data_IF_389094032676
#
_entry.id   IF_389094032676
#
_cell.length_a   1.000
_cell.length_b   1.000
_cell.length_c   1.000
_cell.angle_alpha   90.00
_cell.angle_beta   90.00
_cell.angle_gamma   90.00
#
_symmetry.space_group_name_H-M   'P 1'
#
loop_
_entity.id
_entity.type
_entity.pdbx_description
1 polymer ?
#
# COMPACT_ATOMS: atom_id res chain seq x y z
N UNK A 1 -46.18 3.00 -31.79
CA UNK A 1 -45.44 2.31 -32.55
C UNK A 1 -45.97 0.67 -33.64
N UNK A 2 -46.20 1.00 -34.66
CA UNK A 2 -46.66 -0.31 -35.74
C UNK A 2 -45.67 -1.02 -35.88
N UNK A 3 -45.47 -2.40 -35.51
CA UNK A 3 -43.67 -3.23 -35.57
C UNK A 3 -44.93 -4.51 -36.91
N UNK A 4 -44.19 -4.21 -38.48
CA UNK A 4 -44.34 -4.67 -39.13
C UNK A 4 -44.10 -6.53 -39.34
N UNK A 5 -44.86 -7.30 -39.64
CA UNK A 5 -44.49 -8.90 -40.18
C UNK A 5 -43.40 -8.74 -40.99
N UNK A 6 -42.78 -9.67 -41.05
CA UNK A 6 -42.58 -11.00 -39.61
C UNK A 6 -42.03 -10.67 -37.98
N UNK A 7 -41.30 -9.02 -38.00
CA UNK A 7 -40.93 -8.84 -36.83
C UNK A 7 -41.71 -9.01 -35.52
N UNK A 8 -42.72 -8.61 -35.37
CA UNK A 8 -43.79 -8.24 -34.82
C UNK A 8 -43.41 -9.98 -33.89
N UNK A 9 -43.38 -11.00 -34.45
CA UNK A 9 -42.80 -11.85 -33.43
C UNK A 9 -42.14 -12.24 -32.52
N UNK A 10 -40.83 -10.95 -32.60
CA UNK A 10 -39.76 -10.85 -31.59
C UNK A 10 -39.91 -10.19 -30.68
N UNK A 11 -41.36 -9.35 -30.60
CA UNK A 11 -41.74 -8.55 -29.71
C UNK A 11 -42.53 -9.32 -28.41
N UNK A 12 -41.99 -9.30 -27.14
CA UNK A 12 -42.34 -9.84 -25.63
C UNK A 12 -42.85 -9.29 -25.13
N UNK A 13 -43.65 -9.48 -23.49
CA UNK A 13 -44.12 -8.99 -22.67
C UNK A 13 -42.59 -8.41 -22.17
N UNK A 14 -41.35 -8.93 -21.96
CA UNK A 14 -40.05 -8.06 -21.70
C UNK A 14 -38.97 -7.37 -22.36
N UNK A 15 -39.75 -7.46 -23.29
CA UNK A 15 -38.93 -6.51 -24.74
C UNK A 15 -38.79 -5.32 -23.88
N UNK A 16 -37.64 -4.58 -24.12
CA UNK A 16 -36.75 -3.11 -24.07
C UNK A 16 -37.04 -2.48 -25.07
N UNK A 17 -37.73 -1.12 -25.19
CA UNK A 17 -38.01 -0.35 -26.39
C UNK A 17 -36.85 0.99 -25.94
N UNK A 18 -36.00 1.21 -26.87
CA UNK A 18 -35.29 2.62 -26.60
C UNK A 18 -34.92 2.99 -27.14
N UNK A 19 -34.60 4.77 -27.32
CA UNK A 19 -33.98 5.81 -28.52
C UNK A 19 -33.08 5.38 -29.04
N UNK A 20 -33.00 4.94 -30.10
CA UNK A 20 -31.85 5.23 -31.24
C UNK A 20 -31.46 5.69 -32.03
N UNK A 21 -31.79 7.41 -31.72
CA UNK A 21 -31.37 8.52 -32.39
C UNK A 21 -30.38 9.09 -32.08
N UNK A 22 -30.03 9.66 -32.59
CA UNK A 22 -28.33 10.54 -32.25
C UNK A 22 -26.72 9.96 -32.00
N UNK A 23 -26.00 10.51 -31.20
CA UNK A 23 -24.85 9.77 -30.76
C UNK A 23 -24.51 9.92 -29.82
N UNK A 24 -24.21 8.71 -29.09
CA UNK A 24 -24.11 8.14 -27.90
C UNK A 24 -22.44 8.22 -27.48
N UNK A 25 -22.00 8.91 -26.26
CA UNK A 25 -20.65 9.00 -25.99
C UNK A 25 -20.56 8.62 -25.08
N UNK A 26 -20.25 7.74 -24.45
CA UNK A 26 -20.05 7.24 -22.77
C UNK A 26 -18.77 7.13 -22.85
N UNK A 27 -17.87 8.33 -21.23
CA UNK A 27 -16.84 8.01 -20.62
C UNK A 27 -16.51 7.21 -19.46
N UNK A 28 -16.11 6.19 -18.87
CA UNK A 28 -16.06 5.50 -18.24
C UNK A 28 -14.77 5.41 -17.94
N UNK A 29 -14.30 4.42 -16.41
CA UNK A 29 -12.91 3.94 -16.35
C UNK A 29 -12.53 3.61 -17.49
N UNK A 30 -13.53 2.75 -18.14
CA UNK A 30 -12.69 2.07 -19.21
C UNK A 30 -12.44 2.19 -20.37
N UNK A 31 -12.62 3.68 -20.73
CA UNK A 31 -12.47 4.59 -21.85
C UNK A 31 -13.47 5.62 -22.08
N UNK A 32 -13.22 5.99 -23.92
CA UNK A 32 -14.09 6.08 -24.32
C UNK A 32 -15.04 5.45 -24.93
N UNK A 33 -16.22 5.18 -25.00
CA UNK A 33 -17.16 4.44 -26.02
C UNK A 33 -18.14 5.59 -26.84
N UNK A 34 -17.92 4.86 -28.34
CA UNK A 34 -19.04 5.92 -29.21
C UNK A 34 -19.72 4.90 -29.94
N UNK A 35 -21.49 4.69 -29.10
CA UNK A 35 -22.07 4.17 -30.46
C UNK A 35 -22.81 4.78 -30.75
N UNK A 36 -22.68 4.17 -32.10
CA UNK A 36 -24.13 5.05 -33.29
C UNK A 36 -24.36 4.40 -34.04
N UNK A 37 -25.63 4.56 -34.00
CA UNK A 37 -26.64 3.88 -35.08
C UNK A 37 -26.72 4.50 -36.14
N UNK A 38 -27.51 3.84 -37.00
CA UNK A 38 -27.87 4.07 -38.70
C UNK A 38 -27.31 5.63 -38.66
N UNK A 39 -27.06 6.17 -39.75
CA UNK A 39 -27.05 7.90 -40.34
C UNK A 39 -28.06 8.18 -40.17
N UNK A 40 -29.38 7.49 -41.03
CA UNK A 40 -30.66 7.73 -41.29
C UNK A 40 -31.19 7.75 -39.72
N UNK A 41 -31.21 7.06 -38.92
CA UNK A 41 -31.73 6.81 -37.67
C UNK A 41 -31.30 8.27 -37.07
N UNK A 42 -30.13 8.70 -36.96
CA UNK A 42 -29.58 10.05 -36.23
C UNK A 42 -30.59 11.35 -36.83
N UNK A 43 -30.64 11.13 -38.22
CA UNK A 43 -31.09 12.56 -39.15
C UNK A 43 -33.23 12.26 -38.72
N UNK A 44 -33.76 11.30 -38.74
CA UNK A 44 -35.29 11.50 -38.50
C UNK A 44 -35.60 10.67 -37.48
N UNK A 45 -35.23 10.38 -36.56
CA UNK A 45 -35.17 9.55 -35.23
C UNK A 45 -35.32 8.38 -34.89
N UNK A 46 -35.31 7.29 -34.27
CA UNK A 46 -35.60 5.79 -34.54
C UNK A 46 -35.93 5.10 -33.21
N UNK A 47 -36.82 4.32 -32.73
CA UNK A 47 -36.90 3.43 -32.00
C UNK A 47 -36.43 2.21 -31.96
N UNK A 48 -35.44 1.38 -30.98
CA UNK A 48 -35.10 0.16 -31.78
C UNK A 48 -35.51 -0.47 -29.96
N UNK A 49 -35.76 -2.04 -30.31
CA UNK A 49 -36.17 -3.32 -29.46
C UNK A 49 -35.05 -4.24 -29.26
N UNK A 50 -35.14 -4.34 -27.67
CA UNK A 50 -34.28 -5.91 -27.58
C UNK A 50 -34.94 -6.45 -26.84
N UNK A 51 -35.33 -8.16 -26.92
CA UNK A 51 -35.96 -9.13 -25.99
C UNK A 51 -34.88 -9.73 -25.05
N UNK A 52 -34.43 -9.41 -23.96
CA UNK A 52 -33.54 -9.97 -22.84
C UNK A 52 -33.66 -11.26 -22.50
N UNK A 53 -32.58 -12.12 -22.73
CA UNK A 53 -32.63 -13.49 -22.92
C UNK A 53 -32.43 -14.10 -21.68
N UNK A 54 -34.07 -14.86 -21.15
CA UNK A 54 -34.14 -15.07 -20.04
C UNK A 54 -34.08 -16.88 -19.79
N UNK A 55 -34.04 -17.25 -18.68
CA UNK A 55 -34.37 -18.71 -18.39
C UNK A 55 -35.57 -19.00 -18.49
N UNK A 56 -36.90 -18.70 -18.53
CA UNK A 56 -37.82 -19.09 -19.06
C UNK A 56 -38.40 -17.69 -20.38
N UNK A 57 -39.01 -18.83 -21.00
CA UNK A 57 -39.92 -17.90 -22.06
C UNK A 57 -40.86 -16.84 -21.89
N UNK A 58 -40.35 -15.64 -22.45
CA UNK A 58 -41.35 -14.48 -22.11
C UNK A 58 -42.30 -14.48 -23.09
N UNK A 59 -43.63 -14.42 -22.79
CA UNK A 59 -45.06 -14.76 -23.61
C UNK A 59 -44.87 -13.31 -24.85
N UNK A 60 -45.40 -13.69 -25.55
CA UNK A 60 -45.63 -12.39 -26.80
C UNK A 60 -46.44 -11.49 -26.48
N UNK A 61 -46.44 -10.31 -26.64
CA UNK A 61 -46.97 -8.82 -25.77
C UNK A 61 -48.15 -8.90 -26.96
N UNK A 62 -48.90 -9.14 -26.31
CA UNK A 62 -50.61 -8.39 -26.89
C UNK A 62 -50.70 -7.51 -27.49
N UNK A 63 -51.90 -6.82 -28.73
CA UNK A 63 -51.96 -5.66 -29.23
C UNK A 63 -52.17 -4.63 -28.05
N UNK A 64 -51.65 -3.52 -28.43
CA UNK A 64 -51.59 -2.58 -27.52
C UNK A 64 -51.11 -2.11 -26.30
N UNK A 65 -50.01 -3.75 -26.04
CA UNK A 65 -49.32 -3.61 -24.73
C UNK A 65 -48.35 -2.22 -24.63
N UNK A 66 -48.65 -1.96 -23.62
CA UNK A 66 -47.39 -0.27 -23.11
C UNK A 66 -46.12 -1.04 -22.60
N UNK A 67 -45.28 -0.62 -23.27
CA UNK A 67 -44.03 -0.73 -22.94
C UNK A 67 -43.44 0.47 -22.58
N UNK A 68 -42.33 0.60 -21.11
CA UNK A 68 -41.46 1.37 -21.06
C UNK A 68 -40.22 2.21 -22.66
N UNK A 69 -40.33 3.27 -22.82
CA UNK A 69 -39.48 3.81 -23.83
C UNK A 69 -38.04 4.16 -23.01
N UNK A 70 -36.88 3.63 -22.89
CA UNK A 70 -35.58 3.92 -22.65
C UNK A 70 -35.07 5.17 -23.10
N UNK A 71 -34.43 5.74 -22.81
CA UNK A 71 -33.22 7.08 -23.40
C UNK A 71 -32.23 6.76 -24.17
N UNK A 72 -31.65 5.58 -23.98
CA UNK A 72 -30.55 4.87 -24.70
C UNK A 72 -30.25 4.10 -24.46
N UNK A 73 -29.84 2.51 -25.53
CA UNK A 73 -29.37 1.02 -25.19
C UNK A 73 -28.82 0.47 -24.23
N UNK A 74 -27.84 1.44 -23.21
CA UNK A 74 -27.13 1.58 -22.14
C UNK A 74 -28.25 1.60 -21.06
N UNK A 75 -29.37 2.17 -20.84
CA UNK A 75 -30.15 2.18 -19.83
C UNK A 75 -30.90 1.14 -20.05
N UNK A 76 -31.43 0.01 -21.18
CA UNK A 76 -31.99 -0.87 -21.27
C UNK A 76 -31.08 -2.39 -20.95
N UNK A 77 -30.10 -2.02 -20.33
CA UNK A 77 -28.84 -3.10 -20.21
C UNK A 77 -28.65 -2.93 -18.15
N UNK A 78 -29.15 -1.86 -17.90
CA UNK A 78 -28.78 -1.80 -16.40
C UNK A 78 -30.35 -2.70 -16.26
N UNK A 79 -30.45 -3.81 -15.58
CA UNK A 79 -31.50 -4.25 -14.59
C UNK A 79 -31.41 -3.21 -13.66
N UNK A 80 -32.63 -3.21 -13.74
CA UNK A 80 -33.85 -2.28 -12.79
C UNK A 80 -33.99 -2.99 -11.28
N UNK A 81 -32.51 -3.41 -10.69
CA UNK A 81 -33.30 -3.95 -9.19
C UNK A 81 -33.69 -3.82 -8.43
N UNK A 82 -35.06 -4.58 -8.27
CA UNK A 82 -36.22 -3.91 -7.28
C UNK A 82 -35.90 -3.83 -6.19
N UNK A 83 -34.76 -4.28 -5.30
CA UNK A 83 -34.40 -3.90 -3.98
C UNK A 83 -32.86 -3.07 -4.32
N UNK A 84 -33.65 -1.76 -3.33
CA UNK A 84 -32.42 -0.77 -3.34
C UNK A 84 -32.35 -0.50 -1.83
N UNK A 85 -31.04 -0.65 -1.03
CA UNK A 85 -30.84 -0.18 -0.08
C UNK A 85 -30.16 0.74 0.24
N UNK A 86 -30.37 2.20 1.62
CA UNK A 86 -29.72 3.32 1.37
C UNK A 86 -29.04 3.42 2.33
N UNK A 87 -27.71 3.84 2.14
CA UNK A 87 -26.64 3.62 3.72
C UNK A 87 -26.30 5.47 3.50
N UNK A 88 -26.19 6.01 4.59
CA UNK A 88 -25.57 6.91 4.99
C UNK A 88 -23.99 7.04 5.14
N UNK A 89 -22.75 7.69 4.53
CA UNK A 89 -21.38 7.62 4.84
C UNK A 89 -21.05 9.35 5.48
N UNK A 90 -20.02 9.04 6.27
CA UNK A 90 -19.41 10.68 6.79
C UNK A 90 -18.61 10.55 6.48
N UNK A 91 -18.27 11.68 5.55
CA UNK A 91 -16.33 12.35 4.60
C UNK A 91 -16.07 13.46 5.36
N UNK A 92 -14.79 13.63 6.04
CA UNK A 92 -14.10 14.72 7.12
C UNK A 92 -13.32 15.18 5.48
N UNK A 93 -13.25 14.36 4.08
CA UNK A 93 -12.40 15.02 3.63
C UNK A 93 -12.98 15.72 2.75
N UNK A 94 -11.88 16.45 1.46
CA UNK A 94 -12.57 17.29 0.19
C UNK A 94 -13.28 16.20 -0.92
N UNK A 95 -14.50 16.48 -0.52
CA UNK A 95 -15.38 15.48 -1.81
C UNK A 95 -15.17 15.81 -3.54
N UNK A 96 -14.04 16.79 -3.25
CA UNK A 96 -13.71 17.54 -4.82
C UNK A 96 -13.89 16.32 -5.72
N UNK A 97 -14.51 16.37 -7.36
CA UNK A 97 -14.78 15.47 -8.29
C UNK A 97 -15.63 13.81 -8.16
N UNK A 98 -16.69 13.90 -6.74
CA UNK A 98 -17.92 13.49 -6.56
C UNK A 98 -18.92 13.80 -7.37
N UNK A 99 -19.69 13.55 -7.87
CA UNK A 99 -20.61 13.10 -8.43
C UNK A 99 -21.61 12.73 -7.79
N UNK A 100 -22.94 13.06 -8.58
CA UNK A 100 -24.33 12.21 -7.76
C UNK A 100 -24.35 10.94 -9.06
N UNK A 101 -24.85 9.90 -8.98
CA UNK A 101 -24.62 8.58 -9.90
C UNK A 101 -23.34 8.01 -9.81
N UNK A 102 -22.21 8.91 -9.18
CA UNK A 102 -20.92 8.21 -9.23
C UNK A 102 -20.75 6.87 -8.64
N UNK A 103 -19.75 6.09 -9.37
CA UNK A 103 -20.28 4.71 -8.54
C UNK A 103 -19.98 4.21 -7.48
N UNK A 104 -20.44 3.63 -6.37
CA UNK A 104 -19.86 2.61 -5.42
C UNK A 104 -19.51 1.31 -6.05
N UNK A 105 -18.51 0.52 -5.37
CA UNK A 105 -17.83 -0.46 -5.76
C UNK A 105 -17.06 -1.14 -4.74
N UNK A 106 -17.43 -2.23 -4.74
CA UNK A 106 -17.20 -3.26 -3.98
C UNK A 106 -15.80 -4.38 -4.73
N UNK A 107 -14.75 -4.37 -4.11
CA UNK A 107 -13.66 -5.38 -5.01
C UNK A 107 -13.50 -4.76 -6.82
N UNK A 108 -13.73 -3.85 -6.59
CA UNK A 108 -14.01 -3.24 -7.90
C UNK A 108 -14.64 -3.48 -9.22
N UNK A 109 -16.22 -3.68 -8.52
CA UNK A 109 -17.51 -4.29 -9.13
C UNK A 109 -18.35 -2.97 -8.99
N UNK A 110 -18.90 -2.39 -10.00
CA UNK A 110 -20.03 -1.54 -9.57
C UNK A 110 -21.16 -2.11 -8.52
N UNK A 111 -21.07 -1.54 -7.05
CA UNK A 111 -22.87 -2.47 -6.27
C UNK A 111 -23.62 -1.00 -5.97
N UNK A 112 -23.48 -0.22 -6.59
CA UNK A 112 -24.68 0.72 -6.30
C UNK A 112 -23.92 2.13 -6.72
N UNK A 113 -24.50 3.06 -6.10
CA UNK A 113 -24.36 4.65 -6.75
C UNK A 113 -24.57 5.71 -5.78
N UNK A 114 -23.98 6.85 -5.75
CA UNK A 114 -23.91 8.04 -5.04
C UNK A 114 -25.26 9.00 -5.39
N UNK A 115 -26.32 8.92 -4.61
CA UNK A 115 -27.76 9.55 -4.74
C UNK A 115 -27.49 10.87 -4.49
N UNK A 116 -26.72 11.42 -3.08
CA UNK A 116 -26.74 12.89 -3.00
C UNK A 116 -26.00 12.95 -1.78
N UNK A 117 -25.14 14.47 -1.79
CA UNK A 117 -24.30 14.87 -0.83
C UNK A 117 -24.36 16.47 -0.31
N UNK A 118 -24.33 16.72 0.58
CA UNK A 118 -24.26 18.01 0.92
C UNK A 118 -23.56 18.00 2.34
N UNK A 119 -22.79 19.62 2.30
CA UNK A 119 -21.75 19.89 3.22
C UNK A 119 -22.26 20.36 4.36
N UNK A 120 -22.16 19.78 5.91
CA UNK A 120 -22.93 20.34 6.86
C UNK A 120 -22.13 20.76 8.09
N UNK A 121 -22.35 21.17 9.05
CA UNK A 121 -21.57 21.96 9.51
C UNK A 121 -21.79 21.63 11.08
N UNK A 122 -21.35 20.86 11.85
CA UNK A 122 -21.98 20.80 13.66
C UNK A 122 -21.10 21.02 14.05
N UNK A 123 -21.92 22.17 14.82
CA UNK A 123 -22.22 23.61 15.60
C UNK A 123 -21.51 23.05 17.23
N UNK A 124 -21.64 21.44 17.35
CA UNK A 124 -21.33 20.46 18.46
C UNK A 124 -19.90 19.93 18.68
N UNK A 125 -18.98 19.88 17.52
CA UNK A 125 -17.61 19.51 17.37
C UNK A 125 -17.14 20.64 16.23
N UNK A 126 -17.64 21.57 16.05
CA UNK A 126 -17.02 22.73 15.39
C UNK A 126 -16.38 22.32 14.32
N UNK A 127 -16.93 21.44 13.24
CA UNK A 127 -16.01 20.82 12.19
C UNK A 127 -17.32 20.63 11.06
N UNK A 128 -16.69 20.51 9.83
CA UNK A 128 -17.58 20.06 8.97
C UNK A 128 -17.45 18.96 8.50
N UNK A 129 -18.54 18.02 8.07
CA UNK A 129 -18.54 17.05 7.79
C UNK A 129 -19.72 17.08 6.02
N UNK A 130 -19.25 16.18 5.57
CA UNK A 130 -20.19 15.74 4.17
C UNK A 130 -20.89 14.07 4.34
N UNK A 131 -21.96 14.08 4.54
CA UNK A 131 -22.59 12.50 4.47
C UNK A 131 -23.32 12.87 3.03
N UNK A 132 -22.87 11.86 2.66
CA UNK A 132 -23.32 11.12 1.26
C UNK A 132 -23.97 10.28 1.52
N UNK A 133 -25.72 10.42 0.99
CA UNK A 133 -26.21 9.22 0.77
C UNK A 133 -25.86 8.18 -0.75
N UNK A 134 -26.06 6.95 -0.47
CA UNK A 134 -25.74 5.93 -1.13
C UNK A 134 -26.74 4.83 -1.69
N UNK A 135 -27.00 4.49 -2.49
CA UNK A 135 -28.28 3.40 -2.85
C UNK A 135 -27.01 2.14 -3.17
N UNK A 136 -27.64 1.16 -2.46
CA UNK A 136 -26.83 -0.16 -3.00
C UNK A 136 -27.82 -1.43 -3.59
N UNK A 137 -27.24 -1.96 -4.49
CA UNK A 137 -28.22 -3.24 -5.19
C UNK A 137 -27.70 -4.41 -4.71
N UNK A 138 -28.03 -5.14 -3.96
CA UNK A 138 -27.81 -6.63 -3.23
C UNK A 138 -28.25 -7.68 -3.88
N UNK A 139 -28.76 -7.30 -5.12
CA UNK A 139 -29.23 -8.01 -5.91
C UNK A 139 -27.97 -8.60 -7.20
N UNK A 140 -26.86 -7.64 -7.13
CA UNK A 140 -25.86 -7.86 -7.97
C UNK A 140 -24.88 -9.06 -7.23
N UNK A 141 -24.97 -9.63 -6.26
CA UNK A 141 -24.35 -10.52 -5.02
C UNK A 141 -25.17 -11.77 -5.68
N UNK A 142 -24.59 -12.86 -6.40
CA UNK A 142 -25.33 -13.84 -5.89
C UNK A 142 -24.61 -15.20 -4.77
N UNK A 143 -25.57 -15.19 -3.90
CA UNK A 143 -25.29 -15.95 -2.52
C UNK A 143 -24.96 -17.14 -3.07
N UNK A 144 -23.75 -17.87 -3.31
CA UNK A 144 -23.34 -18.73 -3.80
C UNK A 144 -23.79 -20.31 -2.72
N UNK A 145 -23.42 -19.63 -1.59
CA UNK A 145 -23.90 -20.64 0.08
C UNK A 145 -24.42 -20.26 0.95
N UNK A 146 -24.99 -20.31 1.71
CA UNK A 146 -25.53 -20.11 3.00
C UNK A 146 -26.84 -19.74 3.30
N UNK A 147 -27.53 -19.39 4.34
CA UNK A 147 -28.45 -18.68 4.96
C UNK A 147 -27.59 -16.73 5.99
N UNK A 148 -28.31 -16.09 5.22
CA UNK A 148 -27.58 -14.83 5.98
C UNK A 148 -28.30 -14.91 7.82
N UNK A 149 -27.18 -15.10 8.24
CA UNK A 149 -27.72 -15.29 9.86
C UNK A 149 -29.00 -14.42 10.00
N UNK A 150 -29.66 -14.73 10.68
CA UNK A 150 -31.08 -14.53 11.21
C UNK A 150 -30.98 -13.49 12.61
N UNK A 151 -31.32 -12.33 11.78
CA UNK A 151 -31.82 -10.74 12.41
C UNK A 151 -30.73 -10.24 12.80
N UNK A 152 -29.25 -10.07 11.48
CA UNK A 152 -28.18 -9.59 11.18
C UNK A 152 -28.49 -9.36 10.21
N UNK A 153 -28.23 -7.61 9.57
CA UNK A 153 -27.94 -6.79 8.60
C UNK A 153 -26.53 -7.68 7.83
N UNK A 154 -26.66 -7.95 6.84
CA UNK A 154 -25.22 -8.43 5.43
C UNK A 154 -24.29 -7.66 5.98
N UNK A 155 -24.65 -6.13 6.05
CA UNK A 155 -23.74 -4.98 6.44
C UNK A 155 -23.23 -5.24 7.75
N UNK A 156 -23.95 -5.49 8.57
CA UNK A 156 -23.42 -5.65 10.13
C UNK A 156 -22.19 -7.00 10.25
N UNK A 157 -21.92 -7.84 9.45
CA UNK A 157 -21.37 -8.93 9.27
C UNK A 157 -20.03 -8.49 8.48
N UNK A 158 -20.37 -7.28 7.34
CA UNK A 158 -19.08 -7.28 6.70
C UNK A 158 -18.31 -6.40 7.56
N UNK A 159 -19.25 -5.10 7.92
CA UNK A 159 -18.40 -4.14 8.89
C UNK A 159 -17.71 -4.49 10.25
N UNK A 160 -18.54 -5.80 10.89
CA UNK A 160 -17.58 -6.53 11.78
C UNK A 160 -16.31 -7.34 11.28
N UNK A 161 -16.17 -7.59 10.02
CA UNK A 161 -15.15 -8.41 9.50
C UNK A 161 -13.77 -6.96 8.84
N UNK A 162 -14.53 -5.77 8.99
CA UNK A 162 -13.81 -4.64 8.51
C UNK A 162 -13.79 -3.95 7.35
N UNK A 163 -14.89 -4.23 6.94
CA UNK A 163 -15.71 -3.38 5.67
C UNK A 163 -15.50 -1.96 6.12
N UNK A 164 -14.51 -1.00 5.30
CA UNK A 164 -14.51 0.60 5.67
C UNK A 164 -15.57 0.68 3.89
N UNK A 165 -15.92 2.57 3.95
CA UNK A 165 -16.40 3.27 3.13
C UNK A 165 -14.73 4.20 2.50
N UNK A 166 -14.38 4.56 1.36
CA UNK A 166 -13.38 5.09 1.13
C UNK A 166 -13.69 5.80 0.03
N UNK A 167 -13.23 7.11 -0.54
CA UNK A 167 -13.36 8.05 -1.57
C UNK A 167 -12.02 7.61 -2.16
N UNK A 168 -12.23 7.04 -3.63
CA UNK A 168 -11.27 7.16 -3.89
C UNK A 168 -11.00 7.76 -5.88
N UNK A 169 -9.98 7.93 -6.40
CA UNK A 169 -10.20 8.85 -7.39
C UNK A 169 -10.13 7.54 -8.19
N UNK A 170 -11.07 7.42 -9.30
CA UNK A 170 -11.56 6.51 -10.16
C UNK A 170 -10.63 6.53 -11.54
N UNK A 171 -10.53 8.01 -12.21
CA UNK A 171 -9.87 8.89 -13.51
C UNK A 171 -9.18 10.05 -12.82
N UNK A 172 -7.23 9.71 -13.46
CA UNK A 172 -6.53 10.51 -12.85
C UNK A 172 -6.65 11.84 -13.65
N UNK A 173 -7.22 11.55 -14.75
CA UNK A 173 -7.18 12.62 -15.95
C UNK A 173 -8.48 13.83 -15.46
N UNK A 174 -9.86 13.00 -15.58
CA UNK A 174 -10.91 13.67 -14.77
C UNK A 174 -11.35 13.92 -13.37
N UNK A 175 -10.12 13.66 -12.52
CA UNK A 175 -10.43 13.72 -11.14
C UNK A 175 -11.73 12.97 -10.64
N UNK A 176 -12.44 12.09 -11.65
CA UNK A 176 -13.95 12.22 -10.77
C UNK A 176 -13.38 10.82 -10.06
N UNK A 177 -14.35 10.92 -8.81
CA UNK A 177 -14.21 10.28 -7.51
C UNK A 177 -15.20 9.09 -7.77
N UNK A 178 -15.25 8.16 -6.76
CA UNK A 178 -15.95 6.97 -6.64
C UNK A 178 -15.88 6.31 -5.23
N UNK A 179 -17.00 5.60 -4.43
CA UNK A 179 -17.05 5.34 -2.91
C UNK A 179 -16.25 3.88 -3.41
N UNK A 180 -15.29 3.11 -2.49
CA UNK A 180 -14.64 1.94 -2.26
C UNK A 180 -15.18 1.28 -1.17
N UNK A 181 -15.94 0.52 -1.37
CA UNK A 181 -16.03 -0.86 -0.10
C UNK A 181 -15.43 -1.42 -0.01
N UNK A 182 -13.79 -1.27 0.90
CA UNK A 182 -12.82 -2.72 1.04
C UNK A 182 -12.73 -2.89 2.36
N UNK A 183 -12.08 -4.35 2.72
CA UNK A 183 -11.80 -4.50 3.92
C UNK A 183 -10.70 -4.13 4.46
N UNK A 184 -10.55 -3.49 6.02
CA UNK A 184 -9.42 -3.32 6.72
C UNK A 184 -9.08 -3.98 8.05
N UNK A 185 -8.93 -4.99 7.96
CA UNK A 185 -8.55 -6.10 9.20
C UNK A 185 -7.91 -5.62 9.71
N UNK A 186 -6.93 -4.77 10.00
CA UNK A 186 -5.76 -3.96 10.11
C UNK A 186 -6.34 -2.77 11.50
N UNK A 187 -7.61 -2.02 11.01
CA UNK A 187 -8.41 -1.16 11.61
C UNK A 187 -8.90 -2.12 12.78
N UNK A 188 -9.01 -0.44 13.81
CA UNK A 188 -10.18 -1.04 14.87
C UNK A 188 -11.74 -1.14 14.38
N UNK A 189 -11.94 -2.38 14.85
CA UNK A 189 -13.52 -2.59 15.20
C UNK A 189 -14.56 -1.57 15.00
N UNK A 190 -15.72 -1.21 13.80
CA UNK A 190 -16.42 -0.66 13.22
C UNK A 190 -17.94 -1.37 13.05
N UNK A 191 -18.87 -0.38 13.86
CA UNK A 191 -20.32 -1.02 13.89
C UNK A 191 -20.79 -0.19 12.58
N UNK A 192 -22.17 -0.77 11.99
CA UNK A 192 -22.98 -0.14 11.62
C UNK A 192 -23.62 0.63 12.72
N UNK A 193 -24.22 1.88 12.38
CA UNK A 193 -24.73 2.77 13.58
C UNK A 193 -26.13 2.78 12.59
N UNK A 194 -27.29 2.47 13.46
CA UNK A 194 -28.42 2.73 13.14
C UNK A 194 -29.67 3.85 14.18
N UNK A 195 -28.89 5.18 14.48
CA UNK A 195 -29.29 6.30 15.06
C UNK A 195 -29.87 7.37 14.54
N UNK A 196 -29.78 7.27 12.84
CA UNK A 196 -30.21 8.30 11.86
C UNK A 196 -31.34 7.64 10.88
N UNK A 197 -32.10 8.57 10.00
CA UNK A 197 -32.81 8.01 9.25
C UNK A 197 -32.17 6.95 8.07
N UNK A 198 -31.18 6.74 7.69
CA UNK A 198 -30.28 5.32 7.33
C UNK A 198 -29.16 5.05 8.13
N UNK A 199 -28.99 3.76 7.31
CA UNK A 199 -27.87 3.33 8.56
C UNK A 199 -26.33 3.20 7.74
N UNK A 200 -25.62 4.06 9.00
CA UNK A 200 -24.62 4.82 8.66
C UNK A 200 -22.66 3.94 8.83
N UNK A 201 -22.54 3.97 7.54
CA UNK A 201 -21.41 1.89 7.23
C UNK A 201 -20.04 3.50 7.69
N UNK A 202 -19.12 2.91 8.25
CA UNK A 202 -18.07 3.33 9.18
C UNK A 202 -17.06 3.81 7.88
N UNK A 203 -16.55 4.89 7.58
CA UNK A 203 -15.54 5.68 7.03
C UNK A 203 -13.95 5.67 7.08
N UNK A 204 -13.04 5.23 6.26
CA UNK A 204 -11.91 6.28 6.69
C UNK A 204 -11.38 7.18 5.66
N UNK A 205 -10.70 8.10 5.97
CA UNK A 205 -10.13 8.86 4.81
C UNK A 205 -9.01 8.46 3.77
N UNK A 206 -9.10 9.65 2.91
CA UNK A 206 -7.99 8.97 1.78
C UNK A 206 -6.45 9.07 2.41
N UNK A 207 -6.04 7.76 1.39
CA UNK A 207 -4.63 7.31 2.19
C UNK A 207 -3.68 8.67 1.31
N UNK A 208 -3.70 9.69 -0.05
CA UNK A 208 -3.41 10.85 0.02
C UNK A 208 -2.83 11.51 0.89
N UNK A 209 -4.00 12.33 1.12
CA UNK A 209 -4.04 13.22 2.04
C UNK A 209 -2.89 12.72 3.54
N UNK A 210 -3.17 11.54 3.65
CA UNK A 210 -2.03 11.18 5.01
C UNK A 210 -1.06 11.48 4.48
N UNK A 211 -0.38 11.02 3.56
CA UNK A 211 0.87 11.06 2.77
C UNK A 211 1.49 12.62 3.19
N UNK A 212 0.56 13.91 2.40
CA UNK A 212 1.07 15.21 2.77
C UNK A 212 0.50 15.64 4.31
N UNK A 213 -0.19 14.84 4.95
CA UNK A 213 -0.31 15.61 6.30
C UNK A 213 1.25 14.97 6.92
N UNK A 214 1.44 13.76 6.88
CA UNK A 214 3.18 12.85 7.32
C UNK A 214 3.76 13.61 6.92
N UNK A 215 4.22 14.21 5.74
CA UNK A 215 4.87 15.07 4.94
C UNK A 215 5.09 16.41 5.64
N UNK A 216 3.89 17.34 6.09
CA UNK A 216 3.74 18.92 6.71
C UNK A 216 4.06 18.25 8.07
N UNK A 217 4.22 17.10 8.89
CA UNK A 217 4.45 16.85 10.20
C UNK A 217 5.81 16.33 10.25
N UNK A 218 6.40 16.39 8.84
CA UNK A 218 8.21 15.87 8.97
C UNK A 218 8.57 17.14 8.64
N UNK A 219 7.92 18.08 7.94
CA UNK A 219 8.65 19.67 7.83
C UNK A 219 8.48 20.42 9.10
N UNK A 220 7.03 19.99 9.89
CA UNK A 220 6.95 21.12 11.29
C UNK A 220 7.98 20.24 12.02
N UNK A 221 8.33 19.17 12.36
CA UNK A 221 9.07 18.33 12.93
C UNK A 221 10.81 18.97 12.63
N UNK A 222 10.90 19.28 11.64
CA UNK A 222 12.44 19.13 10.88
C UNK A 222 12.51 20.85 11.06
N UNK A 223 11.49 22.05 11.06
CA UNK A 223 11.65 22.97 11.87
C UNK A 223 11.60 23.38 13.42
N UNK A 224 11.22 22.03 13.81
CA UNK A 224 11.39 22.22 15.20
C UNK A 224 13.08 21.78 16.11
N UNK A 225 13.69 21.52 14.67
CA UNK A 225 14.92 20.90 14.96
C UNK A 225 15.56 21.86 15.66
N UNK A 226 15.99 21.85 17.19
CA UNK A 226 16.93 22.78 17.57
C UNK A 226 18.41 22.74 16.89
N UNK A 227 18.75 23.66 16.09
CA UNK A 227 19.88 23.96 15.49
C UNK A 227 21.09 24.21 16.74
N UNK A 228 20.61 24.72 17.93
CA UNK A 228 21.60 24.36 19.40
C UNK A 228 22.07 23.01 19.73
N UNK A 229 21.18 21.90 19.37
CA UNK A 229 21.66 20.63 19.89
C UNK A 229 22.50 19.88 18.89
N UNK A 230 22.14 20.07 17.72
CA UNK A 230 23.16 19.87 17.00
C UNK A 230 24.62 20.05 16.81
N UNK A 231 24.40 21.39 16.93
CA UNK A 231 26.03 21.91 17.14
C UNK A 231 26.89 21.26 18.54
N UNK A 232 26.47 21.17 19.57
CA UNK A 232 26.61 20.25 20.72
C UNK A 232 27.20 19.01 20.45
N UNK A 233 25.64 18.39 20.26
CA UNK A 233 25.84 16.48 20.24
C UNK A 233 27.38 16.38 18.91
N UNK A 234 27.15 16.86 17.89
CA UNK A 234 28.04 16.57 17.04
C UNK A 234 29.75 17.44 17.49
N UNK A 235 29.49 18.39 18.41
CA UNK A 235 30.72 18.71 19.45
C UNK A 235 31.47 17.59 19.89
N UNK A 236 30.35 17.04 21.22
CA UNK A 236 30.70 15.85 21.98
C UNK A 236 30.88 14.50 20.98
N UNK A 237 30.33 14.12 20.12
CA UNK A 237 30.50 13.41 19.39
C UNK A 237 32.04 12.75 18.77
N UNK A 238 32.20 14.68 18.42
CA UNK A 238 34.10 14.93 17.93
C UNK A 238 34.93 15.01 19.18
N UNK A 239 34.92 15.21 20.22
CA UNK A 239 35.29 15.41 21.02
C UNK A 239 35.62 13.77 21.79
N UNK A 240 34.29 13.07 21.71
CA UNK A 240 35.15 11.54 21.97
C UNK A 240 35.22 11.01 21.04
N UNK A 241 35.23 11.08 19.57
CA UNK A 241 36.07 10.30 18.70
C UNK A 241 37.56 11.27 19.25
N UNK A 242 37.76 12.40 18.96
CA UNK A 242 39.20 12.77 19.46
C UNK A 242 40.01 12.37 20.10
N UNK A 243 39.10 11.99 21.50
CA UNK A 243 39.50 11.57 22.81
C UNK A 243 39.55 10.23 22.98
N UNK A 244 38.98 9.17 22.50
CA UNK A 244 38.83 7.46 21.82
C UNK A 244 40.46 7.59 20.71
N UNK A 245 40.37 7.99 20.14
CA UNK A 245 41.82 8.30 18.73
C UNK A 245 43.09 8.41 19.61
N UNK A 246 42.91 9.31 20.37
CA UNK A 246 44.39 9.97 21.16
C UNK A 246 44.66 8.69 22.42
N UNK A 247 43.62 7.55 22.73
CA UNK A 247 43.98 6.71 23.90
C UNK A 247 44.52 5.54 23.15
N UNK A 248 43.91 5.41 21.77
CA UNK A 248 44.61 4.34 21.12
C UNK A 248 45.43 4.20 21.05
N UNK A 249 45.68 5.61 20.10
CA UNK A 249 47.30 5.86 20.07
C UNK A 249 48.56 5.74 21.04
N UNK A 250 48.19 5.84 22.53
CA UNK A 250 48.98 6.01 23.49
C UNK A 250 48.68 4.25 23.84
N UNK A 251 47.55 3.81 23.68
CA UNK A 251 47.76 2.15 23.30
C UNK A 251 48.84 1.54 22.75
N UNK A 252 48.76 1.79 21.46
CA UNK A 252 49.95 1.21 20.32
C UNK A 252 51.19 1.47 20.84
N UNK A 253 51.23 3.03 21.33
CA UNK A 253 52.32 3.14 21.93
C UNK A 253 52.80 2.96 23.05
N UNK A 254 52.61 2.07 23.90
CA UNK A 254 53.04 1.30 24.53
C UNK A 254 53.29 0.13 24.25
N UNK A 255 52.48 -0.74 23.03
CA UNK A 255 52.51 -2.14 23.08
C UNK A 255 53.79 -2.36 22.13
N UNK A 256 54.02 -1.55 21.04
CA UNK A 256 55.32 -1.34 20.51
C UNK A 256 56.56 -0.90 21.30
N UNK A 257 56.42 0.02 22.47
CA UNK A 257 57.61 0.14 23.00
C UNK A 257 57.86 -0.48 24.39
N UNK A 258 56.98 -1.46 25.11
CA UNK A 258 56.90 -1.81 26.57
C UNK A 258 56.80 -3.87 25.97
N UNK A 259 55.45 -3.66 24.95
CA UNK A 259 55.85 -5.63 24.85
C UNK A 259 56.37 -5.92 24.07
N UNK A 260 56.50 -5.09 22.91
CA UNK A 260 57.70 -6.46 21.56
C UNK A 260 58.79 -6.53 21.75
N UNK A 261 59.35 -5.98 22.69
CA UNK A 261 60.81 -5.82 22.78
C UNK A 261 60.99 -7.04 23.98
N UNK A 262 59.84 -7.01 25.18
CA UNK A 262 59.79 -8.12 26.32
C UNK A 262 59.78 -9.56 24.78
N UNK A 263 58.48 -9.74 24.69
CA UNK A 263 58.34 -11.16 23.55
C UNK A 263 59.75 -11.44 22.81
N UNK A 264 60.53 -10.23 22.17
CA UNK A 264 61.62 -10.57 21.51
C UNK A 264 62.74 -11.17 22.68
N UNK A 265 63.17 -10.26 23.57
CA UNK A 265 63.83 -11.16 24.57
C UNK A 265 63.74 -12.10 25.06
N UNK A 266 62.43 -12.39 25.58
CA UNK A 266 61.98 -13.85 25.87
C UNK A 266 61.84 -14.67 24.69
N UNK A 267 61.90 -14.66 23.51
CA UNK A 267 62.43 -15.93 22.28
C UNK A 267 63.65 -15.79 22.16
N UNK A 268 63.97 -14.61 22.03
CA UNK A 268 65.96 -14.94 22.11
C UNK A 268 66.27 -15.76 23.52
N UNK A 269 65.90 -15.55 24.58
CA UNK A 269 66.66 -16.27 25.91
C UNK A 269 66.25 -18.05 25.89
N UNK A 270 64.71 -18.12 25.15
CA UNK A 270 64.50 -18.94 24.78
C UNK A 270 64.82 -20.20 23.66
N UNK A 271 65.70 -19.64 22.87
CA UNK A 271 65.90 -19.98 21.90
C UNK A 271 67.58 -20.39 22.07
N UNK A 272 68.10 -19.20 22.71
CA UNK A 272 69.50 -19.55 23.29
C UNK A 272 69.42 -21.06 24.60
N UNK A 273 68.34 -21.24 25.43
CA UNK A 273 68.41 -22.51 26.18
C UNK A 273 68.17 -23.42 25.32
N UNK A 274 67.49 -23.69 24.39
CA UNK A 274 67.56 -24.68 23.61
C UNK A 274 68.42 -24.82 22.65
N UNK A 275 69.30 -24.37 22.20
CA UNK A 275 70.40 -24.41 21.63
C UNK A 275 71.45 -25.18 22.63
N UNK A 276 71.37 -24.96 23.76
CA UNK A 276 72.53 -25.13 24.93
C UNK A 276 71.78 -26.88 25.34
N UNK A 277 69.97 -27.37 25.27
CA UNK A 277 69.90 -28.40 25.20
C UNK A 277 70.37 -29.23 24.66
N UNK A 278 70.12 -28.66 23.42
CA UNK A 278 70.90 -29.98 22.26
C UNK A 278 72.04 -30.31 21.86
N UNK A 279 72.84 -29.42 22.69
CA UNK A 279 74.43 -29.98 22.99
C UNK A 279 74.23 -31.24 23.78
N UNK A 280 73.28 -31.23 24.79
CA UNK A 280 73.62 -31.60 26.18
C UNK A 280 72.95 -33.53 25.99
N UNK A 281 71.95 -33.18 25.03
CA UNK A 281 70.79 -34.27 25.09
C UNK A 281 70.19 -35.13 23.90
N UNK A 282 70.74 -34.69 22.32
CA UNK A 282 70.96 -35.36 20.98
C UNK A 282 69.60 -34.81 20.38
N UNK A 283 70.14 -34.51 19.21
CA UNK A 283 68.75 -33.98 18.47
C UNK A 283 67.11 -34.54 18.05
N UNK A 284 67.29 -35.71 18.80
CA UNK A 284 66.47 -36.85 17.43
C UNK A 284 65.14 -36.87 18.61
N UNK A 285 64.98 -36.52 19.53
CA UNK A 285 63.65 -36.54 20.28
C UNK A 285 62.30 -36.32 19.59
N UNK A 286 61.52 -36.67 19.54
CA UNK A 286 59.89 -36.03 18.85
C UNK A 286 59.89 -35.27 19.83
N UNK A 287 60.13 -34.63 21.26
CA UNK A 287 59.34 -33.68 21.44
C UNK A 287 60.24 -32.34 21.58
N UNK A 288 61.67 -32.64 20.96
CA UNK A 288 62.30 -31.69 20.65
C UNK A 288 62.21 -30.67 19.33
N UNK A 289 61.40 -31.96 18.20
CA UNK A 289 61.17 -31.39 16.91
C UNK A 289 59.39 -30.67 17.40
N UNK A 290 58.70 -31.51 18.33
CA UNK A 290 57.92 -30.53 18.50
C UNK A 290 57.73 -28.56 19.31
N UNK A 291 58.76 -28.86 20.03
CA UNK A 291 59.18 -27.36 20.74
C UNK A 291 59.78 -26.53 19.37
N UNK A 292 60.47 -27.18 18.51
CA UNK A 292 61.22 -25.86 17.92
C UNK A 292 59.73 -25.81 16.88
N UNK A 293 59.01 -26.26 16.66
CA UNK A 293 57.79 -26.07 15.57
C UNK A 293 57.11 -25.16 16.26
N UNK A 294 56.65 -25.70 17.21
CA UNK A 294 56.22 -24.13 18.50
C UNK A 294 56.98 -22.88 18.71
N UNK A 295 58.34 -23.08 19.17
CA UNK A 295 59.20 -21.56 19.02
C UNK A 295 59.13 -21.19 17.35
N UNK A 296 58.99 -21.78 16.26
CA UNK A 296 58.82 -21.15 15.04
C UNK A 296 57.62 -20.50 14.34
N UNK A 297 56.43 -21.24 15.12
CA UNK A 297 55.07 -20.54 15.17
C UNK A 297 55.14 -19.32 16.23
N UNK A 298 55.22 -19.05 16.91
CA UNK A 298 55.43 -18.22 18.05
C UNK A 298 56.70 -17.04 17.81
N UNK A 299 57.29 -17.32 16.80
CA UNK A 299 58.26 -16.44 16.33
C UNK A 299 57.41 -15.35 14.66
N UNK A 300 56.89 -16.23 14.00
CA UNK A 300 55.99 -15.91 12.89
C UNK A 300 54.54 -15.46 13.76
N UNK A 301 54.72 -15.48 14.73
CA UNK A 301 53.04 -14.85 15.27
C UNK A 301 53.68 -13.36 15.89
N UNK A 302 55.02 -13.05 16.49
CA UNK A 302 55.59 -12.37 17.32
C UNK A 302 55.62 -11.33 16.09
N UNK A 303 56.03 -11.75 14.49
CA UNK A 303 56.52 -11.51 13.37
C UNK A 303 55.25 -10.75 12.74
N UNK A 304 53.95 -11.32 12.88
CA UNK A 304 53.33 -10.97 12.02
C UNK A 304 52.51 -9.59 12.51
N UNK A 305 52.59 -9.97 14.63
CA UNK A 305 51.93 -8.76 15.16
C UNK A 305 52.67 -7.39 14.56
N UNK A 306 54.24 -7.73 14.68
CA UNK A 306 55.05 -6.35 14.68
C UNK A 306 54.58 -5.49 12.92
N UNK A 307 54.87 -6.52 12.23
CA UNK A 307 54.05 -6.40 11.07
C UNK A 307 52.75 -5.33 10.68
N UNK A 308 51.99 -5.58 11.61
CA UNK A 308 50.37 -5.00 11.77
C UNK A 308 50.92 -3.53 12.36
N UNK A 309 52.04 -4.02 13.97
CA UNK A 309 51.97 -2.72 14.39
C UNK A 309 52.40 -1.48 13.81
N UNK A 310 53.60 -2.08 12.71
CA UNK A 310 54.72 -0.68 12.16
C UNK A 310 53.17 -0.35 10.75
N UNK A 311 52.29 -1.13 10.50
CA UNK A 311 51.18 -0.77 9.07
C UNK A 311 50.21 -0.08 9.69
N UNK A 312 49.64 -0.22 11.03
CA UNK A 312 49.04 0.74 11.52
C UNK A 312 49.38 2.09 12.11
N UNK A 313 50.50 2.16 12.84
CA UNK A 313 51.96 3.37 12.47
C UNK A 313 51.81 4.29 11.84
N UNK A 314 51.75 3.34 10.51
CA UNK A 314 51.97 3.91 8.81
C UNK A 314 50.41 4.64 8.53
N UNK A 315 49.86 3.74 9.03
CA UNK A 315 48.29 4.15 8.16
C UNK A 315 47.28 3.89 9.47
N UNK A 316 47.05 5.05 10.47
CA UNK A 316 46.26 5.04 11.18
C UNK A 316 44.49 5.22 10.94
N UNK A 317 44.35 5.72 9.88
CA UNK A 317 42.73 5.44 8.99
C UNK A 317 42.32 4.17 8.91
N UNK A 318 43.13 2.97 8.70
CA UNK A 318 43.05 1.41 8.53
C UNK A 318 42.22 0.96 9.27
N UNK A 319 42.03 1.57 10.80
CA UNK A 319 41.38 1.42 11.62
C UNK A 319 39.74 1.85 10.99
N UNK A 320 39.68 3.05 10.88
CA UNK A 320 37.86 2.85 10.54
C UNK A 320 37.69 2.82 9.29
N UNK A 321 38.53 3.06 8.50
CA UNK A 321 38.17 2.89 6.97
C UNK A 321 37.99 0.81 6.88
N UNK A 322 39.33 0.47 7.75
CA UNK A 322 39.33 -1.09 7.09
C UNK A 322 40.74 -0.76 6.38
N UNK A 323 41.36 -1.86 6.16
CA UNK A 323 42.90 -1.91 5.12
C UNK A 323 42.24 -1.31 3.56
N UNK A 324 42.27 -0.42 3.01
CA UNK A 324 41.64 -0.12 1.68
C UNK A 324 42.29 -1.31 0.60
N UNK A 325 41.38 -2.10 0.29
CA UNK A 325 41.81 -3.31 -0.92
C UNK A 325 43.01 -2.81 -1.64
N UNK A 326 44.13 -2.88 -1.84
CA UNK A 326 44.97 -3.45 -2.88
C UNK A 326 44.27 -4.42 -3.36
N UNK A 327 44.28 -4.31 -4.80
CA UNK A 327 44.29 -5.11 -5.92
C UNK A 327 45.81 -6.44 -5.83
#
# INVERSE_FOLDING_TARGET
>A
VFVQAPFHEKVRKETRFYNASGVDVTLDASGLQVNTDSLVSVMLGAIAFESPVSLKASEQAPEDFEFKLYPNEESTKHKEYLLKRYYLLYFQDDVRGLASEAPVSFHGIKVGQVVDFSLQFNWKKNDFQVPVLIELEPERVEQIHGKSPEGKSFMDVFVARGMRAQLRSGNLITGQKFIDLAFHPELPPANVRYDEAYPVLPTIPQPLEQIMASVENIIRRLEKIPTDEIGRDVQTVLESANNNLRKTETMFGEINEKVLPEITSTLEKLQASMAEIEKGYGADSGTNQDLRKALDEAGEAARSIRFLTEYLQRHPEALIHGKDGAE
#
